data_IF_576015280687
#
_entry.id   IF_576015280687
#
_cell.length_a   1.000
_cell.length_b   1.000
_cell.length_c   1.000
_cell.angle_alpha   90.00
_cell.angle_beta   90.00
_cell.angle_gamma   90.00
#
_symmetry.space_group_name_H-M   'P 1'
#
loop_
_entity.id
_entity.type
_entity.pdbx_description
1 polymer ?
#
# COMPACT_ATOMS: atom_id res chain seq x y z
N UNK A 1 -21.01 7.40 -16.73
CA UNK A 1 -21.46 6.91 -15.52
C UNK A 1 -20.40 5.55 -14.55
N UNK A 2 -19.65 4.77 -16.47
CA UNK A 2 -19.03 3.95 -15.86
C UNK A 2 -17.40 4.64 -15.31
N UNK A 3 -17.22 5.43 -15.66
CA UNK A 3 -15.45 6.45 -15.65
C UNK A 3 -15.66 6.53 -14.11
N UNK A 4 -16.98 7.26 -13.94
CA UNK A 4 -16.94 8.03 -12.53
C UNK A 4 -17.36 6.66 -11.66
N UNK A 5 -18.02 5.70 -11.43
CA UNK A 5 -17.78 4.85 -10.77
C UNK A 5 -16.53 4.05 -10.36
N UNK A 6 -15.31 4.24 -11.62
CA UNK A 6 -14.34 3.99 -11.24
C UNK A 6 -13.40 4.16 -10.73
N UNK A 7 -13.77 5.94 -11.11
CA UNK A 7 -12.71 6.98 -10.47
C UNK A 7 -13.00 6.71 -8.55
N UNK A 8 -14.20 6.64 -8.53
CA UNK A 8 -14.70 6.41 -7.10
C UNK A 8 -14.30 5.03 -6.30
N UNK A 9 -14.18 3.96 -6.89
CA UNK A 9 -13.21 2.71 -6.57
C UNK A 9 -11.76 3.04 -6.50
N UNK A 10 -11.24 3.76 -7.30
CA UNK A 10 -10.07 4.27 -7.63
C UNK A 10 -9.39 4.90 -6.46
N UNK A 11 -10.46 6.42 -5.81
CA UNK A 11 -10.47 6.98 -4.73
C UNK A 11 -10.34 6.15 -3.68
N UNK A 12 -11.32 5.28 -3.29
CA UNK A 12 -11.63 4.32 -2.11
C UNK A 12 -10.14 3.42 -1.73
N UNK A 13 -9.60 3.18 -3.36
CA UNK A 13 -8.40 2.03 -3.09
C UNK A 13 -6.68 2.95 -3.06
N UNK A 14 -7.50 4.94 -3.25
CA UNK A 14 -6.32 5.24 -2.77
C UNK A 14 -6.40 5.81 -0.82
N UNK A 15 -7.41 5.79 -0.49
CA UNK A 15 -7.41 6.05 0.95
C UNK A 15 -6.87 4.89 1.94
N UNK A 16 -7.50 3.35 0.89
CA UNK A 16 -6.91 2.41 1.89
C UNK A 16 -4.84 2.29 1.81
N UNK A 17 -4.52 2.89 1.16
CA UNK A 17 -2.92 3.10 0.44
C UNK A 17 -2.97 4.14 1.81
N UNK A 18 -3.26 5.27 2.09
CA UNK A 18 -3.23 6.35 2.84
C UNK A 18 -2.85 5.99 4.24
N UNK A 19 -3.86 4.86 4.65
CA UNK A 19 -3.85 4.12 5.70
C UNK A 19 -3.05 3.64 6.04
N UNK A 20 -2.58 2.49 4.76
CA UNK A 20 -1.50 1.69 4.92
C UNK A 20 -0.14 2.64 5.40
N UNK A 21 -0.17 3.73 4.56
CA UNK A 21 0.99 4.24 4.56
C UNK A 21 1.28 4.69 5.72
N UNK A 22 0.10 5.66 6.93
CA UNK A 22 0.14 6.45 7.82
C UNK A 22 0.28 4.95 9.31
N UNK A 23 -0.15 4.15 9.05
CA UNK A 23 0.35 2.41 9.54
C UNK A 23 1.82 2.18 9.85
N UNK A 24 2.49 2.49 8.35
CA UNK A 24 3.76 1.94 8.13
C UNK A 24 4.52 3.10 8.69
N UNK A 25 4.60 4.46 8.79
CA UNK A 25 5.64 5.20 8.87
C UNK A 25 5.21 5.30 10.64
N UNK A 26 4.40 4.64 11.45
CA UNK A 26 4.48 4.37 12.67
C UNK A 26 5.21 3.79 13.28
N UNK A 27 5.06 2.30 12.92
CA UNK A 27 5.91 1.06 13.23
C UNK A 27 7.44 0.97 13.43
N UNK A 28 8.07 1.77 13.36
CA UNK A 28 9.35 1.96 13.87
C UNK A 28 9.27 2.25 15.41
N UNK A 29 8.50 3.35 15.91
CA UNK A 29 8.02 3.86 17.33
C UNK A 29 7.12 2.64 17.90
N UNK A 30 6.95 1.89 17.59
CA UNK A 30 6.10 0.96 18.22
C UNK A 30 6.63 -0.08 19.22
N UNK A 31 6.04 -0.93 20.09
CA UNK A 31 6.29 -2.19 21.16
C UNK A 31 5.84 -3.34 20.14
N UNK A 32 6.18 -4.38 20.51
CA UNK A 32 6.20 -5.77 19.53
C UNK A 32 4.73 -6.24 19.65
N UNK A 33 4.18 -5.77 20.80
CA UNK A 33 2.92 -5.92 21.30
C UNK A 33 1.56 -4.85 20.20
N UNK A 34 2.01 -3.85 20.15
CA UNK A 34 1.80 -2.77 19.23
C UNK A 34 2.09 -2.95 17.74
N UNK A 35 2.94 -3.36 17.33
CA UNK A 35 2.91 -3.45 16.23
C UNK A 35 2.72 -5.21 15.47
N UNK A 36 2.48 -5.73 16.21
CA UNK A 36 1.32 -7.27 15.89
C UNK A 36 -0.26 -6.43 15.14
N UNK A 37 -0.99 -5.74 16.56
CA UNK A 37 -2.17 -5.02 15.71
C UNK A 37 -1.96 -4.19 14.94
N UNK A 38 -1.05 -3.51 14.50
CA UNK A 38 -1.02 -2.81 13.36
C UNK A 38 -0.56 -3.91 12.17
N UNK A 39 0.13 -4.47 12.30
CA UNK A 39 0.23 -5.64 11.23
C UNK A 39 -1.24 -6.13 10.71
N UNK A 40 -1.52 -6.79 11.47
CA UNK A 40 -3.27 -7.11 11.76
C UNK A 40 -4.28 -6.50 10.84
N UNK A 41 -4.35 -4.53 10.94
CA UNK A 41 -4.78 -4.18 10.29
C UNK A 41 -4.27 -3.83 9.13
N UNK A 42 -3.06 -3.56 8.80
CA UNK A 42 -2.44 -3.48 7.63
C UNK A 42 -3.32 -4.88 6.57
N UNK A 43 -2.90 -5.93 7.30
CA UNK A 43 -3.62 -7.23 6.77
C UNK A 43 -5.37 -7.17 6.07
N UNK A 44 -5.90 -6.02 7.36
CA UNK A 44 -7.17 -6.12 6.74
C UNK A 44 -7.64 -5.07 5.48
N UNK A 45 -6.95 -4.22 5.89
CA UNK A 45 -6.52 -3.00 4.39
C UNK A 45 -6.40 -3.32 3.46
N UNK A 46 -5.32 -4.40 3.11
CA UNK A 46 -5.10 -5.13 2.12
C UNK A 46 -6.05 -6.02 1.51
N UNK A 47 -6.98 -7.02 2.56
CA UNK A 47 -7.83 -7.22 2.06
C UNK A 47 -9.09 -6.58 1.39
N UNK A 48 -9.36 -5.36 1.81
CA UNK A 48 -10.33 -4.21 1.31
C UNK A 48 -10.17 -4.57 -0.26
N UNK A 49 -8.42 -3.66 -0.06
CA UNK A 49 -8.21 -3.50 -2.02
C UNK A 49 -8.35 -4.70 -2.17
N UNK A 50 -7.95 -6.07 -2.24
CA UNK A 50 -8.36 -6.57 -3.58
C UNK A 50 -9.61 -7.14 -3.35
N UNK A 51 -10.68 -6.64 -2.63
CA UNK A 51 -11.66 -6.44 -2.87
C UNK A 51 -12.37 -5.33 -3.81
N UNK A 52 -11.87 -3.94 -3.92
CA UNK A 52 -11.82 -3.11 -4.62
C UNK A 52 -11.59 -3.61 -5.90
N UNK A 53 -10.08 -4.40 -5.90
CA UNK A 53 -9.50 -4.59 -7.63
C UNK A 53 -10.14 -5.78 -8.00
N UNK A 54 -11.01 -6.80 -7.33
CA UNK A 54 -12.44 -7.57 -7.88
C UNK A 54 -13.18 -6.72 -8.55
N UNK A 55 -13.56 -5.30 -8.19
CA UNK A 55 -14.63 -4.59 -8.60
C UNK A 55 -14.04 -3.65 -9.58
N UNK A 56 -13.01 -3.47 -8.98
CA UNK A 56 -12.41 -2.45 -10.75
C UNK A 56 -12.10 -3.56 -11.97
N UNK A 57 -11.49 -4.47 -11.28
CA UNK A 57 -11.51 -5.93 -13.15
C UNK A 57 -12.74 -5.97 -13.90
N UNK A 58 -14.16 -5.63 -13.23
CA UNK A 58 -15.27 -6.02 -14.01
C UNK A 58 -15.84 -4.86 -14.93
N UNK A 59 -14.79 -3.74 -14.58
CA UNK A 59 -14.90 -2.40 -15.60
C UNK A 59 -13.72 -2.52 -16.87
N UNK A 60 -13.12 -3.73 -16.73
CA UNK A 60 -12.08 -4.31 -18.09
C UNK A 60 -12.42 -3.62 -19.33
N UNK A 61 -13.44 -3.92 -19.98
CA UNK A 61 -14.15 -4.39 -21.01
C UNK A 61 -14.41 -2.83 -21.34
N UNK A 62 -14.63 -1.94 -20.33
CA UNK A 62 -15.03 -0.44 -20.44
C UNK A 62 -13.67 0.67 -21.05
N UNK A 63 -12.35 0.37 -20.69
CA UNK A 63 -11.50 1.20 -21.10
C UNK A 63 -11.07 1.00 -22.42
N UNK A 64 -11.43 2.55 -22.69
CA UNK A 64 -11.20 2.93 -23.74
C UNK A 64 -9.52 2.96 -24.02
N UNK A 65 -8.62 3.20 -25.45
CA UNK A 65 -7.34 3.09 -25.40
C UNK A 65 -6.58 4.67 -24.85
N UNK A 66 -7.33 5.50 -24.51
CA UNK A 66 -7.28 6.36 -23.61
C UNK A 66 -8.04 6.58 -22.15
N UNK A 67 -7.23 6.64 -21.03
CA UNK A 67 -8.18 6.66 -19.97
C UNK A 67 -8.21 7.96 -19.89
N UNK A 68 -9.49 9.06 -19.20
CA UNK A 68 -9.64 10.06 -19.10
C UNK A 68 -8.43 10.67 -17.96
N UNK A 69 -8.26 11.94 -18.03
CA UNK A 69 -7.44 12.65 -17.30
C UNK A 69 -7.07 12.33 -15.94
N UNK A 70 -8.17 12.41 -15.04
CA UNK A 70 -8.55 12.38 -13.68
C UNK A 70 -7.99 11.13 -13.05
N UNK A 71 -8.31 10.05 -13.50
CA UNK A 71 -8.49 8.64 -14.01
C UNK A 71 -6.94 8.44 -13.71
N UNK A 72 -6.42 8.86 -14.38
CA UNK A 72 -4.67 8.60 -14.78
C UNK A 72 -4.44 9.20 -13.74
N UNK A 73 -4.32 10.63 -13.41
CA UNK A 73 -3.92 11.46 -12.23
C UNK A 73 -4.44 10.44 -10.82
N UNK A 74 -5.37 9.71 -10.58
CA UNK A 74 -5.68 9.19 -9.36
C UNK A 74 -4.39 7.64 -9.35
N UNK A 75 -4.08 7.12 -10.77
CA UNK A 75 -3.41 6.10 -10.62
C UNK A 75 -2.39 6.44 -10.01
N UNK A 76 -1.35 7.40 -10.62
CA UNK A 76 -0.41 8.28 -10.60
C UNK A 76 0.34 8.60 -9.07
N UNK A 77 -1.00 9.21 -8.62
CA UNK A 77 -0.88 9.24 -7.16
C UNK A 77 -0.64 7.98 -6.30
N UNK A 78 -2.03 6.99 -6.46
CA UNK A 78 -1.81 5.67 -5.85
C UNK A 78 -0.67 5.04 -6.44
N UNK A 79 0.20 4.66 -7.13
CA UNK A 79 1.60 4.14 -7.72
C UNK A 79 2.75 5.03 -6.84
N UNK A 80 2.37 6.71 -6.41
CA UNK A 80 2.99 7.27 -5.48
C UNK A 80 3.00 6.75 -4.13
N UNK A 81 1.96 6.66 -3.68
CA UNK A 81 1.66 6.09 -2.27
C UNK A 81 2.50 4.67 -2.24
N UNK A 82 2.48 3.77 -3.13
CA UNK A 82 2.73 2.61 -2.81
C UNK A 82 3.90 2.71 -3.00
N UNK A 83 5.05 3.24 -3.48
CA UNK A 83 6.22 3.81 -3.37
C UNK A 83 6.80 4.45 -2.08
N UNK A 84 6.18 5.11 -1.66
CA UNK A 84 6.37 5.85 -0.43
C UNK A 84 6.25 4.14 1.29
N UNK A 85 5.31 3.70 0.82
CA UNK A 85 5.08 2.69 1.49
C UNK A 85 6.13 1.41 1.40
N UNK A 86 6.74 1.25 0.42
CA UNK A 86 7.59 0.27 0.32
C UNK A 86 8.98 1.07 0.83
N UNK A 87 9.53 2.36 0.55
CA UNK A 87 10.22 2.78 0.92
C UNK A 87 10.39 2.93 2.39
N UNK A 88 8.82 3.03 3.33
CA UNK A 88 9.22 3.08 4.75
C UNK A 88 9.35 1.27 5.25
N UNK A 89 8.66 0.20 4.45
CA UNK A 89 8.80 -0.48 5.00
C UNK A 89 10.50 -1.50 5.01
N UNK A 90 11.00 -0.79 3.66
CA UNK A 90 12.33 -0.54 3.75
C UNK A 90 13.26 -0.38 5.20
N UNK A 91 12.91 1.21 5.63
CA UNK A 91 13.44 1.71 6.51
C UNK A 91 13.20 1.30 7.73
N UNK A 92 11.89 0.61 7.95
CA UNK A 92 11.42 -0.26 9.17
C UNK A 92 11.92 -1.95 9.46
N UNK A 93 12.15 -1.89 8.25
CA UNK A 93 13.16 -3.27 8.42
C UNK A 93 14.51 -3.37 8.70
N UNK A 94 15.21 -2.68 8.23
CA UNK A 94 16.98 -2.27 8.50
C UNK A 94 16.96 -1.62 9.85
N UNK A 95 15.92 -0.83 10.48
CA UNK A 95 16.04 -0.29 12.14
C UNK A 95 15.89 -1.31 12.97
N UNK A 96 14.59 -2.76 12.43
CA UNK A 96 14.35 -3.48 13.17
C UNK A 96 15.73 -4.33 13.02
N UNK A 97 16.52 -4.56 11.99
CA UNK A 97 17.24 -5.64 11.96
C UNK A 97 18.37 -5.36 13.05
N UNK A 98 18.86 -4.12 12.82
CA UNK A 98 19.52 -3.37 13.82
C UNK A 98 19.21 -3.53 15.12
N UNK A 99 18.06 -3.21 15.74
CA UNK A 99 17.82 -3.58 17.01
C UNK A 99 17.63 -4.91 17.36
N UNK A 100 17.66 -6.30 16.47
CA UNK A 100 17.68 -7.36 16.97
C UNK A 100 19.29 -8.26 17.02
N UNK A 101 20.13 -7.40 16.41
CA UNK A 101 21.44 -7.36 16.31
C UNK A 101 21.85 -8.64 15.44
N UNK A 102 21.22 -8.76 14.75
CA UNK A 102 21.12 -9.24 13.38
C UNK A 102 22.44 -8.87 12.09
N UNK A 103 23.41 -8.82 12.76
CA UNK A 103 24.37 -8.53 11.69
C UNK A 103 24.81 -9.53 11.13
N UNK A 104 24.15 -9.60 9.61
CA UNK A 104 24.27 -10.65 8.62
C UNK A 104 25.42 -11.04 8.81
N UNK A 105 25.64 -12.50 9.25
CA UNK A 105 27.25 -13.32 9.34
C UNK A 105 27.27 -13.41 7.42
N UNK A 106 28.36 -12.17 7.65
CA UNK A 106 28.98 -12.53 5.89
C UNK A 106 29.69 -13.38 5.80
N UNK A 107 28.92 -13.78 5.05
CA UNK A 107 30.07 -14.81 4.05
C UNK A 107 31.02 -14.55 3.40
N UNK A 108 31.49 -14.94 4.03
CA UNK A 108 33.43 -14.78 3.95
C UNK A 108 33.52 -16.36 2.41
N UNK A 109 33.59 -15.64 1.78
CA UNK A 109 33.73 -16.87 0.24
C UNK A 109 35.48 -16.80 0.60
#
# INVERSE_FOLDING_TARGET
>A
MKEQALLLLLKKKKGFFLAILDLTKSESSLSTTELEKVLRQKKILLSCIEKVDTKIKEFRCCFTSVLPQDIQEELMEIQKIITQILDADKINYLQKKKELGIYEQQRYT
#
